data_IF_366121907705
#
_entry.id   IF_366121907705
#
_cell.length_a   1.000
_cell.length_b   1.000
_cell.length_c   1.000
_cell.angle_alpha   90.00
_cell.angle_beta   90.00
_cell.angle_gamma   90.00
#
_symmetry.space_group_name_H-M   'P 1'
#
loop_
_entity.id
_entity.type
_entity.pdbx_description
1 polymer ?
#
# COMPACT_ATOMS: atom_id res chain seq x y z
N UNK A 1 -10.20 -0.86 -8.34
CA UNK A 1 -9.33 -0.63 -7.19
C UNK A 1 -7.97 -1.41 -6.92
N UNK A 2 -6.96 -1.36 -6.51
CA UNK A 2 -5.86 -2.15 -6.50
C UNK A 2 -5.73 -2.82 -4.83
N UNK A 3 -4.92 -4.21 -4.77
CA UNK A 3 -4.77 -3.96 -3.26
C UNK A 3 -4.12 -3.37 -2.76
N UNK A 4 -2.78 -2.61 -3.56
CA UNK A 4 -2.19 -1.27 -2.55
C UNK A 4 -2.80 -0.17 -2.07
N UNK A 5 -3.62 0.11 -2.92
CA UNK A 5 -4.83 1.34 -2.63
C UNK A 5 -5.45 0.87 -1.38
N UNK A 6 -6.09 -0.35 -1.36
CA UNK A 6 -7.02 -0.72 -0.54
C UNK A 6 -6.11 -1.13 0.90
N UNK A 7 -5.19 -1.40 1.11
CA UNK A 7 -4.11 -1.44 2.05
C UNK A 7 -3.84 -0.08 2.91
N UNK A 8 -3.54 1.00 1.96
CA UNK A 8 -3.08 2.02 2.16
C UNK A 8 -3.98 2.62 2.83
N UNK A 9 -5.09 2.70 2.52
CA UNK A 9 -6.45 3.22 3.11
C UNK A 9 -6.66 2.59 4.45
N UNK A 10 -6.76 1.37 4.35
CA UNK A 10 -6.89 0.64 5.78
C UNK A 10 -5.67 1.06 6.93
N UNK A 11 -4.52 0.80 6.36
CA UNK A 11 -3.16 1.15 7.36
C UNK A 11 -3.29 3.05 7.60
N UNK A 12 -4.04 3.90 7.14
CA UNK A 12 -4.12 5.42 7.23
C UNK A 12 -5.37 5.00 8.13
N UNK A 13 -6.74 4.75 7.93
CA UNK A 13 -7.29 4.78 9.16
C UNK A 13 -7.43 4.29 10.18
N UNK A 14 -6.59 2.71 10.12
CA UNK A 14 -6.57 2.22 11.64
C UNK A 14 -5.39 3.31 12.72
N UNK A 15 -4.68 4.09 11.95
CA UNK A 15 -4.28 5.02 12.91
C UNK A 15 -5.27 6.39 13.45
N UNK A 16 -6.07 6.55 12.21
CA UNK A 16 -7.18 7.53 13.09
C UNK A 16 -7.99 6.71 13.90
N UNK A 17 -8.64 5.77 13.70
CA UNK A 17 -9.40 4.68 14.78
C UNK A 17 -8.95 4.96 16.03
N UNK A 18 -7.35 4.53 16.07
CA UNK A 18 -6.55 4.64 17.66
C UNK A 18 -6.81 5.68 18.13
N UNK A 19 -6.88 6.78 17.17
CA UNK A 19 -6.85 8.22 17.45
C UNK A 19 -8.15 8.92 18.06
N UNK A 20 -9.43 7.96 17.96
CA UNK A 20 -10.07 8.04 18.46
C UNK A 20 -11.93 8.56 16.91
N UNK A 21 -11.32 8.37 16.08
CA UNK A 21 -12.48 8.79 14.95
C UNK A 21 -13.65 7.73 14.93
N UNK A 22 -14.33 8.62 14.82
CA UNK A 22 -15.44 7.96 14.56
C UNK A 22 -16.27 6.35 13.86
N UNK A 23 -16.25 5.00 14.56
CA UNK A 23 -16.29 4.24 13.77
C UNK A 23 -16.86 3.69 12.24
N UNK A 24 -17.85 4.55 12.08
CA UNK A 24 -18.78 4.75 10.78
C UNK A 24 -17.55 5.37 9.80
N UNK A 25 -17.16 6.35 10.14
CA UNK A 25 -15.80 7.07 9.62
C UNK A 25 -14.95 6.04 8.61
N UNK A 26 -14.54 5.20 9.48
CA UNK A 26 -13.50 3.99 9.50
C UNK A 26 -13.71 3.31 8.60
N UNK A 27 -15.02 2.50 8.82
CA UNK A 27 -15.71 1.54 8.23
C UNK A 27 -16.12 2.16 6.58
N UNK A 28 -16.40 3.52 6.59
CA UNK A 28 -16.98 3.85 5.08
C UNK A 28 -16.06 3.81 4.84
N UNK A 29 -14.68 3.93 4.46
CA UNK A 29 -13.51 4.81 4.43
C UNK A 29 -12.90 2.97 3.48
N UNK A 30 -12.84 2.21 4.36
CA UNK A 30 -12.26 0.94 4.16
C UNK A 30 -13.44 0.38 3.09
N UNK A 31 -14.83 0.08 3.47
CA UNK A 31 -15.34 -0.44 2.30
C UNK A 31 -15.60 0.11 0.94
N UNK A 32 -14.92 1.65 1.12
CA UNK A 32 -15.01 2.50 0.01
C UNK A 32 -13.51 1.86 -1.03
N UNK A 33 -12.82 1.98 0.07
CA UNK A 33 -11.40 1.31 -0.68
C UNK A 33 -11.82 -0.20 -1.13
N UNK A 34 -13.03 -0.76 -1.34
CA UNK A 34 -13.40 -2.42 -1.86
C UNK A 34 -12.97 -3.27 -1.04
N UNK A 35 -12.75 -4.68 -1.17
CA UNK A 35 -12.84 -5.74 -0.20
C UNK A 35 -13.84 -6.20 0.54
N UNK A 36 -14.88 -5.90 -0.36
CA UNK A 36 -16.43 -5.71 0.87
C UNK A 36 -17.12 -7.80 0.86
N UNK A 37 -16.20 -8.37 0.41
CA UNK A 37 -16.68 -9.51 0.73
C UNK A 37 -16.92 -10.08 1.90
N UNK A 38 -15.58 -8.96 3.12
CA UNK A 38 -15.72 -9.61 4.46
C UNK A 38 -14.23 -9.98 4.88
N UNK A 39 -14.07 -10.28 5.96
CA UNK A 39 -12.97 -10.64 6.83
C UNK A 39 -12.65 -12.35 6.93
N UNK A 40 -11.51 -12.68 6.49
CA UNK A 40 -11.63 -13.83 7.06
C UNK A 40 -10.15 -14.47 7.83
N UNK A 41 -10.23 -15.27 8.79
CA UNK A 41 -8.98 -15.86 9.17
C UNK A 41 -8.78 -16.84 7.66
N UNK A 42 -6.92 -16.83 7.59
CA UNK A 42 -6.41 -17.89 6.68
C UNK A 42 -6.46 -19.08 7.08
N UNK A 43 -6.25 -19.39 8.50
CA UNK A 43 -6.41 -20.47 8.83
C UNK A 43 -6.60 -21.39 10.30
N UNK A 44 -6.98 -22.71 10.57
CA UNK A 44 -7.36 -22.88 11.78
C UNK A 44 -7.04 -21.57 13.32
N UNK A 45 -5.51 -22.04 13.21
CA UNK A 45 -4.81 -21.08 14.10
C UNK A 45 -5.53 -19.71 14.28
N UNK A 46 -5.71 -18.93 13.22
CA UNK A 46 -5.84 -17.71 13.15
C UNK A 46 -7.29 -17.38 13.49
N UNK A 47 -8.09 -18.35 13.42
CA UNK A 47 -9.44 -18.23 13.13
C UNK A 47 -9.82 -18.36 14.51
N UNK A 48 -9.37 -19.28 15.36
CA UNK A 48 -9.10 -19.85 16.84
C UNK A 48 -8.85 -18.46 18.03
N UNK A 49 -7.90 -17.89 17.46
CA UNK A 49 -7.36 -16.93 18.17
C UNK A 49 -8.07 -15.22 18.08
N UNK A 50 -8.28 -15.15 17.08
CA UNK A 50 -9.30 -14.40 16.50
C UNK A 50 -10.79 -14.07 16.87
N UNK A 51 -11.35 -14.98 16.64
CA UNK A 51 -12.53 -15.48 16.18
C UNK A 51 -13.04 -15.20 14.83
N UNK A 52 -12.81 -15.32 14.26
CA UNK A 52 -13.06 -14.60 12.87
C UNK A 52 -12.89 -16.47 12.07
N UNK A 53 -14.61 -16.01 10.90
CA UNK A 53 -14.88 -17.32 10.55
C UNK A 53 -13.13 -17.68 9.53
N UNK A 54 -13.12 -19.33 9.80
CA UNK A 54 -12.07 -19.91 9.25
C UNK A 54 -12.59 -20.19 7.59
N UNK A 55 -11.40 -20.38 7.20
CA UNK A 55 -11.27 -21.11 5.63
C UNK A 55 -12.68 -21.91 5.25
N UNK A 56 -13.13 -21.30 4.11
CA UNK A 56 -14.48 -22.31 3.60
C UNK A 56 -15.65 -21.99 4.48
N UNK A 57 -15.74 -21.00 5.73
CA UNK A 57 -16.98 -20.53 5.98
C UNK A 57 -17.60 -18.98 5.21
N UNK A 58 -18.27 -18.36 5.46
CA UNK A 58 -18.44 -17.08 5.15
C UNK A 58 -17.98 -16.24 5.47
N UNK A 59 -17.50 -15.10 5.07
CA UNK A 59 -17.00 -13.39 5.98
C UNK A 59 -17.48 -13.27 6.82
N UNK A 60 -17.44 -12.35 7.84
CA UNK A 60 -17.62 -11.76 8.44
C UNK A 60 -17.63 -10.17 7.91
N UNK A 61 -18.42 -9.68 8.58
CA UNK A 61 -18.46 -7.99 7.89
C UNK A 61 -17.19 -7.12 8.42
N UNK A 62 -17.01 -6.20 7.59
CA UNK A 62 -16.02 -5.19 7.73
C UNK A 62 -15.79 -4.81 9.35
N UNK A 63 -17.22 -4.48 9.77
CA UNK A 63 -17.02 -4.55 11.12
C UNK A 63 -16.02 -5.11 12.14
N UNK A 64 -15.73 -6.65 11.29
CA UNK A 64 -14.57 -7.09 12.09
C UNK A 64 -13.43 -7.19 12.08
N UNK A 65 -12.54 -5.81 11.18
CA UNK A 65 -11.40 -5.43 11.39
C UNK A 65 -11.37 -4.45 12.64
N UNK A 66 -12.49 -3.48 12.83
CA UNK A 66 -12.35 -3.02 13.88
C UNK A 66 -11.61 -2.90 15.43
N UNK A 67 -11.95 -4.14 15.71
CA UNK A 67 -10.84 -4.90 17.13
C UNK A 67 -9.40 -4.90 17.02
N UNK A 68 -9.03 -5.74 15.24
CA UNK A 68 -7.86 -5.86 14.65
C UNK A 68 -6.82 -4.75 14.72
N UNK A 69 -7.77 -3.66 14.34
CA UNK A 69 -6.96 -2.28 13.97
C UNK A 69 -6.83 -1.34 15.02
N UNK A 70 -6.95 -1.70 16.12
CA UNK A 70 -6.82 -1.23 17.09
C UNK A 70 -4.74 -1.12 17.64
N UNK A 71 -4.06 -2.28 16.81
CA UNK A 71 -2.79 -2.20 16.88
C UNK A 71 -1.57 -0.62 16.91
N UNK A 72 -1.27 -0.43 17.67
CA UNK A 72 -0.56 0.71 17.86
C UNK A 72 0.60 1.17 16.72
N UNK A 73 1.18 -0.18 16.72
CA UNK A 73 2.46 0.17 15.37
C UNK A 73 2.05 -0.55 14.07
N UNK A 74 0.72 -0.18 13.40
CA UNK A 74 0.12 -1.05 12.27
C UNK A 74 1.00 0.12 11.58
N UNK A 75 1.60 -0.80 10.08
CA UNK A 75 2.68 -0.79 9.56
C UNK A 75 2.34 -0.94 7.68
N UNK A 76 2.33 -0.25 6.82
CA UNK A 76 2.06 -0.95 5.57
C UNK A 76 3.66 -1.65 4.99
N UNK A 77 3.38 -2.80 4.27
CA UNK A 77 4.28 -3.45 3.75
C UNK A 77 3.91 -3.20 1.80
N UNK A 78 4.60 -3.74 1.33
CA UNK A 78 4.64 -3.39 -0.07
C UNK A 78 5.47 -4.42 -0.89
N UNK A 79 5.56 -5.74 -0.35
CA UNK A 79 6.71 -6.55 -0.97
C UNK A 79 6.79 -6.92 -2.77
N UNK A 80 7.84 -7.01 -2.45
CA UNK A 80 7.40 -7.54 -4.61
C UNK A 80 8.52 -8.36 -5.00
N UNK A 81 8.63 -9.33 -5.80
CA UNK A 81 9.52 -10.32 -6.04
C UNK A 81 11.04 -9.66 -6.52
N UNK A 82 12.02 -10.42 -5.06
CA UNK A 82 12.87 -9.98 -4.37
C UNK A 82 13.19 -9.01 -3.42
N UNK A 83 12.38 -8.47 -3.33
CA UNK A 83 11.79 -7.49 -1.65
C UNK A 83 11.01 -8.11 -0.87
N UNK A 84 10.78 -8.67 0.19
CA UNK A 84 10.00 -9.37 1.15
C UNK A 84 10.42 -8.98 2.51
N UNK A 85 11.01 -7.80 2.52
CA UNK A 85 11.99 -7.09 3.99
C UNK A 85 10.15 -6.57 4.50
N UNK A 86 10.14 -7.34 6.23
CA UNK A 86 8.82 -7.28 6.54
C UNK A 86 8.28 -8.41 6.88
N UNK A 87 8.30 -9.12 5.60
CA UNK A 87 7.63 -10.61 5.93
C UNK A 87 8.53 -11.79 6.42
N UNK A 88 7.43 -12.54 7.13
CA UNK A 88 8.62 -13.87 7.94
C UNK A 88 9.27 -14.50 6.46
N UNK A 89 10.15 -14.93 6.36
CA UNK A 89 11.58 -15.66 5.83
C UNK A 89 10.44 -16.92 5.45
N UNK A 90 9.27 -17.45 6.00
CA UNK A 90 8.98 -18.69 5.66
C UNK A 90 7.26 -18.51 6.26
N UNK A 91 5.93 -18.92 5.60
CA UNK A 91 4.86 -18.77 6.38
C UNK A 91 3.80 -19.00 4.92
N UNK A 92 2.71 -19.42 5.73
CA UNK A 92 1.55 -19.52 4.17
C UNK A 92 1.26 -17.90 3.85
N UNK A 93 1.46 -16.91 4.75
CA UNK A 93 1.25 -15.69 4.14
C UNK A 93 2.12 -15.10 2.83
N UNK A 94 3.47 -15.59 2.83
CA UNK A 94 4.38 -15.48 2.03
C UNK A 94 3.77 -14.82 0.55
N UNK A 95 3.21 -16.27 -0.14
CA UNK A 95 2.87 -16.15 -1.68
C UNK A 95 1.58 -14.96 -2.00
N UNK A 96 0.55 -15.08 -0.73
CA UNK A 96 -0.34 -14.48 -0.87
C UNK A 96 -0.25 -12.20 -0.70
N UNK A 97 0.96 -12.28 -0.12
CA UNK A 97 1.71 -11.18 0.24
C UNK A 97 2.16 -10.30 -1.08
N UNK A 98 3.10 -11.47 -1.90
CA UNK A 98 3.43 -10.85 -2.94
C UNK A 98 2.31 -10.99 -4.26
N UNK A 99 1.46 -12.10 -4.40
CA UNK A 99 0.26 -11.74 -5.12
C UNK A 99 -0.98 -10.72 -4.93
N UNK A 100 -0.95 -10.02 -3.72
CA UNK A 100 -1.39 -8.73 -3.49
C UNK A 100 -0.70 -7.89 -3.70
N UNK A 101 0.39 -7.71 -3.83
CA UNK A 101 1.90 -6.68 -3.61
C UNK A 101 1.81 -6.00 -2.45
N UNK A 102 0.59 -6.08 -1.56
CA UNK A 102 0.51 -5.08 -0.36
C UNK A 102 -0.11 -6.12 0.64
N UNK A 103 0.01 -5.89 2.32
CA UNK A 103 0.13 -5.98 3.14
C UNK A 103 0.21 -5.21 4.68
N UNK A 104 -1.32 -5.04 5.31
CA UNK A 104 -1.03 -4.49 6.58
C UNK A 104 -0.72 -5.12 8.12
N UNK A 105 0.42 -5.02 8.38
CA UNK A 105 1.14 -5.81 8.90
C UNK A 105 0.69 -5.09 10.83
N UNK A 106 0.16 -5.72 11.56
CA UNK A 106 -0.45 -5.56 13.15
C UNK A 106 0.72 -6.31 14.09
N UNK A 107 2.14 -5.79 14.21
CA UNK A 107 2.81 -6.57 14.98
C UNK A 107 2.84 -7.00 16.43
N UNK A 108 1.85 -5.96 17.45
CA UNK A 108 1.33 -5.99 18.47
C UNK A 108 0.32 -7.19 18.73
N UNK A 109 -0.19 -7.27 17.64
CA UNK A 109 -1.19 -8.28 17.54
C UNK A 109 -0.28 -10.05 16.78
N UNK A 110 0.77 -9.29 16.23
CA UNK A 110 1.28 -11.03 15.63
C UNK A 110 0.99 -11.57 14.59
N UNK A 111 0.08 -10.29 13.72
CA UNK A 111 -1.13 -10.64 12.49
C UNK A 111 -0.27 -9.67 11.77
N UNK A 112 -1.28 -10.12 10.32
CA UNK A 112 -1.43 -9.14 9.26
C UNK A 112 -2.61 -9.16 8.49
N UNK A 113 -3.29 -8.40 8.08
CA UNK A 113 -4.51 -8.40 6.97
C UNK A 113 -3.68 -8.50 5.45
N UNK A 114 -4.08 -9.21 4.47
CA UNK A 114 -3.61 -9.09 3.15
C UNK A 114 -5.60 -8.96 2.21
N UNK A 115 -5.38 -8.45 0.95
CA UNK A 115 -6.38 -7.44 0.06
C UNK A 115 -6.20 -9.21 -0.69
N UNK A 116 -7.70 -9.94 -0.91
CA UNK A 116 -7.41 -11.26 -1.75
C UNK A 116 -8.73 -11.71 -1.87
N UNK A 117 -9.40 -11.98 -3.59
CA UNK A 117 -10.61 -12.22 -3.68
C UNK A 117 -11.53 -11.50 -3.40
N UNK A 118 -11.05 -9.84 -3.35
CA UNK A 118 -12.16 -9.19 -2.33
C UNK A 118 -12.56 -9.69 -0.97
N UNK A 119 -12.17 -10.65 -0.11
CA UNK A 119 -11.57 -9.98 1.30
C UNK A 119 -10.66 -9.66 1.76
N UNK A 120 -10.72 -9.21 3.10
CA UNK A 120 -9.81 -8.94 3.98
C UNK A 120 -9.29 -10.55 4.69
N UNK A 121 -8.27 -11.34 4.17
CA UNK A 121 -7.60 -12.27 4.67
C UNK A 121 -6.39 -12.07 5.65
N UNK A 122 -7.06 -12.85 6.93
CA UNK A 122 -6.10 -12.53 8.40
C UNK A 122 -5.01 -13.79 8.50
N UNK A 123 -3.50 -13.05 8.54
CA UNK A 123 -2.65 -14.11 8.70
C UNK A 123 -1.58 -13.96 9.69
N UNK A 124 -1.22 -15.07 10.32
CA UNK A 124 0.31 -15.01 11.42
C UNK A 124 1.12 -14.09 10.68
N UNK A 125 1.77 -12.67 11.31
CA UNK A 125 2.88 -12.06 11.02
C UNK A 125 3.61 -11.46 11.66
N UNK A 126 4.82 -12.20 12.24
CA UNK A 126 6.02 -11.28 13.58
C UNK A 126 6.43 -10.58 12.64
N UNK A 127 6.66 -10.47 11.18
CA UNK A 127 7.77 -9.87 11.14
C UNK A 127 7.26 -8.10 10.94
N UNK A 128 8.43 -7.19 10.85
CA UNK A 128 8.58 -6.21 10.70
C UNK A 128 9.55 -4.95 9.87
N UNK A 129 8.90 -4.69 9.41
CA UNK A 129 10.44 -3.65 8.55
C UNK A 129 9.84 -1.59 8.70
N UNK A 130 10.35 -1.17 9.75
CA UNK A 130 10.36 0.31 9.35
C UNK A 130 10.08 0.98 8.11
N UNK A 131 9.74 2.23 7.87
CA UNK A 131 9.56 3.00 6.80
C UNK A 131 10.41 3.88 6.89
N UNK A 132 10.91 4.09 5.87
CA UNK A 132 12.12 5.49 6.20
C UNK A 132 11.41 6.70 6.51
N UNK A 133 12.13 8.01 6.96
CA UNK A 133 11.80 9.17 7.26
C UNK A 133 11.04 9.52 5.69
N UNK A 134 10.33 10.62 6.36
CA UNK A 134 9.24 11.63 4.85
C UNK A 134 10.51 11.98 4.05
N UNK A 135 11.19 12.79 5.05
CA UNK A 135 12.29 13.73 4.32
C UNK A 135 12.98 12.84 2.97
N UNK A 136 13.82 11.55 3.78
CA UNK A 136 14.67 10.77 3.33
C UNK A 136 13.66 10.54 1.91
N UNK A 137 12.56 9.34 1.52
CA UNK A 137 11.51 9.32 0.94
C UNK A 137 11.80 9.95 -0.63
N UNK A 138 11.33 11.13 0.06
CA UNK A 138 11.35 12.11 -0.95
C UNK A 138 12.85 12.66 -1.65
N UNK A 139 13.49 12.17 -0.93
CA UNK A 139 14.97 12.41 -1.42
C UNK A 139 15.24 11.59 -2.60
N UNK A 140 14.88 10.42 -2.17
CA UNK A 140 14.95 8.99 -2.84
C UNK A 140 14.40 9.23 -3.74
N UNK A 141 13.03 9.45 -3.99
CA UNK A 141 12.00 9.44 -5.52
C UNK A 141 12.68 10.76 -6.38
N UNK A 142 13.21 12.01 -5.43
CA UNK A 142 13.73 12.43 -6.38
C UNK A 142 15.13 12.54 -7.62
N UNK A 143 15.69 11.70 -6.42
CA UNK A 143 16.57 10.74 -7.32
C UNK A 143 16.75 9.87 -8.03
N UNK A 144 15.88 9.06 -7.82
CA UNK A 144 14.92 8.35 -8.97
C UNK A 144 14.36 8.55 -9.96
N UNK A 145 13.42 9.82 -10.19
CA UNK A 145 12.56 10.29 -11.33
C UNK A 145 14.44 10.65 -12.07
N UNK A 146 14.88 11.51 -11.74
CA UNK A 146 16.46 11.99 -12.49
C UNK A 146 16.59 11.21 -12.82
N UNK A 147 17.16 9.61 -12.11
CA UNK A 147 18.29 8.72 -12.87
C UNK A 147 17.11 8.54 -14.02
N UNK A 148 16.05 7.82 -13.91
CA UNK A 148 15.07 7.29 -14.81
C UNK A 148 14.79 8.18 -16.08
N UNK A 149 14.83 9.58 -15.95
CA UNK A 149 14.31 10.53 -16.90
C UNK A 149 15.50 10.88 -18.11
N UNK A 150 17.25 10.76 -17.28
CA UNK A 150 18.30 10.51 -17.77
C UNK A 150 18.44 9.74 -18.77
N UNK A 151 17.88 8.52 -18.52
CA UNK A 151 18.39 7.11 -18.78
C UNK A 151 17.28 6.64 -20.03
N UNK A 152 15.94 7.24 -20.15
CA UNK A 152 14.93 7.14 -21.22
C UNK A 152 14.76 8.32 -22.33
N UNK A 153 15.54 9.43 -21.62
CA UNK A 153 15.98 10.46 -22.64
C UNK A 153 17.24 9.82 -23.50
N UNK A 154 18.14 9.27 -23.13
CA UNK A 154 19.28 8.35 -23.76
C UNK A 154 18.84 7.17 -24.84
N UNK A 155 17.60 6.73 -24.33
CA UNK A 155 17.26 5.73 -25.19
C UNK A 155 15.87 6.04 -26.61
N UNK A 156 16.05 7.69 -26.41
CA UNK A 156 15.47 7.92 -27.89
C UNK A 156 13.72 7.24 -27.38
N UNK A 157 13.04 7.09 -26.29
CA UNK A 157 11.86 6.73 -26.01
C UNK A 157 10.90 7.34 -26.09
N UNK A 158 10.24 8.19 -27.14
CA UNK A 158 9.83 9.08 -27.23
C UNK A 158 8.33 9.04 -28.21
N UNK A 159 6.96 8.43 -27.88
CA UNK A 159 5.89 9.02 -28.85
C UNK A 159 4.90 9.68 -27.78
N UNK A 160 4.34 10.88 -27.48
CA UNK A 160 3.23 11.34 -27.34
C UNK A 160 2.29 10.64 -27.82
N UNK A 161 1.12 10.31 -26.59
CA UNK A 161 -0.03 9.99 -27.28
C UNK A 161 -1.59 10.50 -26.09
N UNK A 162 -2.25 11.44 -26.56
CA UNK A 162 -2.92 11.87 -25.92
C UNK A 162 -4.29 11.12 -24.97
N UNK A 163 -4.26 9.23 -25.59
CA UNK A 163 -4.92 8.32 -24.62
C UNK A 163 -3.92 8.30 -23.62
N UNK A 164 -2.82 8.06 -23.81
CA UNK A 164 -1.88 7.69 -22.64
C UNK A 164 -2.27 8.70 -21.41
N UNK A 165 -2.47 10.56 -21.34
CA UNK A 165 -3.03 11.29 -20.71
C UNK A 165 -3.96 11.04 -19.89
N UNK A 166 -5.13 10.61 -20.71
CA UNK A 166 -6.64 10.28 -20.18
C UNK A 166 -6.44 9.11 -19.40
N UNK A 167 -5.78 8.13 -19.67
CA UNK A 167 -5.08 6.61 -18.63
C UNK A 167 -4.39 7.04 -17.73
N UNK A 168 -3.70 7.83 -17.63
CA UNK A 168 -2.71 8.37 -16.69
C UNK A 168 -3.66 9.10 -15.76
N UNK A 169 -4.56 9.63 -15.75
CA UNK A 169 -5.72 10.26 -15.12
C UNK A 169 -6.58 9.14 -14.92
N UNK A 170 -6.80 8.41 -15.52
CA UNK A 170 -8.07 7.51 -14.97
C UNK A 170 -6.97 6.50 -13.70
N UNK A 171 -6.16 6.43 -13.94
CA UNK A 171 -5.80 5.72 -12.67
C UNK A 171 -4.90 6.40 -11.48
N UNK A 172 -5.04 7.53 -11.19
CA UNK A 172 -4.78 8.76 -10.65
C UNK A 172 -5.89 8.20 -9.54
N UNK A 173 -6.93 8.82 -10.66
CA UNK A 173 -8.53 8.59 -9.76
C UNK A 173 -8.75 7.69 -8.80
N UNK A 174 -8.51 6.14 -9.91
CA UNK A 174 -8.73 5.03 -9.27
C UNK A 174 -7.89 4.86 -7.91
N UNK A 175 -6.82 5.39 -8.06
CA UNK A 175 -6.05 4.91 -6.95
C UNK A 175 -5.81 6.40 -5.61
N UNK A 176 -6.40 7.25 -5.95
CA UNK A 176 -6.70 8.04 -4.88
C UNK A 176 -6.79 7.83 -3.92
N UNK A 177 -6.67 8.58 -2.26
CA UNK A 177 -6.77 7.80 -1.05
C UNK A 177 -7.10 8.91 0.01
N UNK A 178 -8.38 8.70 0.11
CA UNK A 178 -8.82 9.93 1.05
C UNK A 178 -8.48 9.48 2.91
N UNK A 179 -7.97 10.81 3.29
CA UNK A 179 -7.40 11.11 4.47
C UNK A 179 -8.07 11.31 5.92
N UNK A 180 -8.19 10.80 6.63
CA UNK A 180 -9.07 11.00 7.49
C UNK A 180 -8.45 12.38 8.16
N UNK A 181 -9.06 13.12 8.80
CA UNK A 181 -9.07 14.66 9.57
C UNK A 181 -8.31 14.81 10.28
N UNK A 182 -6.99 15.30 10.11
CA UNK A 182 -5.61 15.36 11.15
C UNK A 182 -4.36 14.83 10.32
N UNK A 183 -4.67 14.03 9.45
CA UNK A 183 -3.32 14.13 8.72
C UNK A 183 -2.37 15.12 7.91
N UNK A 184 -1.38 14.86 8.56
CA UNK A 184 0.10 15.74 8.30
C UNK A 184 -0.03 16.59 6.59
N UNK A 185 0.02 17.65 5.89
CA UNK A 185 -0.65 17.61 4.81
C UNK A 185 0.95 17.38 3.69
N UNK A 186 2.10 17.54 4.55
CA UNK A 186 3.41 16.70 3.70
C UNK A 186 3.37 15.24 3.41
N UNK A 187 2.54 14.55 4.31
CA UNK A 187 1.99 13.09 3.88
C UNK A 187 1.17 12.61 2.82
N UNK A 188 -0.12 13.36 2.53
CA UNK A 188 -0.84 13.49 2.03
C UNK A 188 -0.32 14.05 0.45
N UNK A 189 0.51 14.92 0.14
CA UNK A 189 1.27 15.48 -0.95
C UNK A 189 2.32 14.46 -1.73
N UNK A 190 3.08 13.67 -0.51
CA UNK A 190 3.75 12.71 -0.76
C UNK A 190 3.20 11.75 -0.96
N UNK A 191 2.21 11.05 -0.78
CA UNK A 191 1.18 10.07 -1.31
C UNK A 191 0.71 10.52 -2.64
N UNK A 192 0.23 11.61 -2.88
CA UNK A 192 -0.72 12.57 -4.14
C UNK A 192 0.58 12.13 -5.02
N UNK A 193 1.93 12.35 -5.21
CA UNK A 193 2.93 12.61 -5.86
C UNK A 193 3.38 10.82 -6.31
N UNK A 194 3.35 9.99 -5.66
CA UNK A 194 3.82 8.62 -5.47
C UNK A 194 2.17 7.82 -6.55
N UNK A 195 1.00 8.10 -6.11
CA UNK A 195 0.08 7.57 -6.76
C UNK A 195 0.24 7.96 -8.23
N UNK A 196 0.51 9.57 -8.68
CA UNK A 196 0.99 10.36 -9.45
C UNK A 196 2.20 9.47 -10.47
N UNK A 197 3.56 9.32 -9.86
CA UNK A 197 4.12 8.35 -10.88
C UNK A 197 3.97 7.18 -10.79
N UNK A 198 3.32 6.15 -10.21
CA UNK A 198 2.19 5.05 -9.76
C UNK A 198 1.65 4.66 -11.44
N UNK A 199 1.35 5.58 -11.55
CA UNK A 199 -0.11 5.94 -12.57
C UNK A 199 0.91 5.80 -14.23
N UNK A 200 1.80 6.82 -14.03
CA UNK A 200 2.69 6.91 -15.32
C UNK A 200 3.45 5.85 -15.46
N UNK A 201 4.63 4.87 -14.52
CA UNK A 201 5.10 4.17 -14.12
C UNK A 201 3.94 2.23 -14.97
N UNK A 202 2.89 2.33 -14.54
CA UNK A 202 1.56 1.48 -14.69
C UNK A 202 1.67 2.03 -16.72
N UNK A 203 1.17 3.32 -16.72
CA UNK A 203 0.80 3.64 -18.25
C UNK A 203 2.26 3.24 -19.06
N UNK A 204 3.73 3.82 -18.70
CA UNK A 204 4.76 3.04 -19.19
C UNK A 204 4.89 1.98 -19.51
N UNK A 205 4.45 0.83 -18.51
CA UNK A 205 4.21 -0.63 -18.77
C UNK A 205 3.74 -1.64 -20.04
N UNK A 206 2.37 -0.16 -20.33
CA UNK A 206 1.12 -0.90 -21.03
C UNK A 206 1.62 -0.10 -22.69
N UNK A 207 2.65 0.51 -23.08
CA UNK A 207 3.05 0.84 -24.22
C UNK A 207 2.92 -0.90 -24.89
N UNK A 208 2.13 -0.16 -26.18
CA UNK A 208 2.22 -1.52 -27.64
C UNK A 208 2.70 -0.79 -28.30
N UNK A 209 4.27 -0.71 -28.54
CA UNK A 209 5.06 -0.49 -29.04
C UNK A 209 5.21 -0.83 -30.96
N UNK A 210 4.40 -0.53 -31.86
CA UNK A 210 4.87 -0.74 -33.07
C UNK A 210 6.56 -1.03 -32.97
N UNK A 211 7.00 -1.94 -32.83
CA UNK A 211 8.14 -2.94 -33.41
C UNK A 211 9.40 -2.71 -32.24
N UNK A 212 9.00 -2.50 -30.87
CA UNK A 212 10.44 -2.64 -29.77
C UNK A 212 9.83 -4.21 -29.79
N UNK A 213 12.02 -4.71 -29.56
CA UNK A 213 12.75 -5.90 -29.46
C UNK A 213 12.47 -6.11 -28.05
N UNK A 214 12.17 -7.83 -27.55
CA UNK A 214 12.43 -7.71 -25.99
C UNK A 214 13.14 -7.30 -25.55
N UNK A 215 15.04 -7.05 -26.10
CA UNK A 215 15.75 -6.60 -25.29
C UNK A 215 15.76 -5.14 -25.04
N UNK A 216 14.83 -4.05 -26.08
CA UNK A 216 14.42 -2.93 -25.63
C UNK A 216 14.03 -2.73 -24.46
N UNK A 217 13.18 -3.79 -24.27
CA UNK A 217 11.81 -3.71 -23.04
C UNK A 217 12.23 -3.52 -22.22
N UNK A 218 13.31 -4.73 -22.00
CA UNK A 218 14.22 -5.65 -21.22
C UNK A 218 15.19 -4.02 -20.02
N UNK A 219 15.59 -3.36 -21.02
CA UNK A 219 16.19 -2.20 -21.01
C UNK A 219 15.47 -0.96 -19.98
N UNK A 220 14.55 -0.73 -20.70
CA UNK A 220 13.25 0.36 -19.71
C UNK A 220 12.75 -0.33 -18.65
N UNK A 221 12.51 -1.34 -18.41
CA UNK A 221 12.39 -1.93 -17.31
C UNK A 221 13.56 -2.08 -16.18
N UNK A 222 14.57 -2.10 -16.49
CA UNK A 222 15.45 -2.24 -15.72
C UNK A 222 16.22 -0.68 -15.55
N UNK A 223 15.79 0.07 -16.45
CA UNK A 223 16.17 1.63 -15.60
C UNK A 223 15.26 2.55 -15.35
N UNK A 224 13.40 1.77 -14.94
CA UNK A 224 12.79 2.09 -14.79
C UNK A 224 12.67 1.51 -12.70
N UNK A 225 13.53 0.62 -12.86
CA UNK A 225 13.04 -0.40 -11.74
C UNK A 225 13.55 0.30 -10.29
N UNK A 226 14.99 1.49 -10.43
CA UNK A 226 14.60 2.50 -8.66
C UNK A 226 13.75 3.31 -8.46
N UNK A 227 13.14 3.64 -10.22
CA UNK A 227 11.60 4.09 -9.32
C UNK A 227 10.69 3.77 -9.16
N UNK A 228 10.44 2.66 -9.68
CA UNK A 228 9.35 1.52 -8.92
C UNK A 228 9.81 1.40 -7.45
N UNK A 229 10.92 1.29 -6.94
CA UNK A 229 11.18 0.96 -5.77
C UNK A 229 11.30 2.09 -5.03
N UNK A 230 11.75 3.48 -5.14
CA UNK A 230 11.44 4.55 -4.69
C UNK A 230 9.85 4.89 -4.45
N UNK A 231 9.18 4.79 -5.39
CA UNK A 231 7.47 5.07 -5.42
C UNK A 231 6.75 3.97 -4.09
N UNK A 232 7.09 3.12 -4.01
CA UNK A 232 6.63 1.93 -3.04
C UNK A 232 6.87 2.43 -1.71
N UNK A 233 8.32 3.16 -1.36
CA UNK A 233 9.15 3.05 -0.40
C UNK A 233 8.59 4.83 -0.26
N UNK A 234 8.42 5.73 -1.13
CA UNK A 234 7.51 6.70 -1.14
C UNK A 234 6.12 6.92 -0.28
N UNK A 235 5.41 5.54 -0.57
CA UNK A 235 3.97 5.36 -0.10
C UNK A 235 3.92 4.93 1.45
N UNK A 236 4.83 3.51 1.69
CA UNK A 236 5.66 3.21 2.88
C UNK A 236 5.64 5.07 3.94
N UNK A 237 6.31 5.29 3.48
CA UNK A 237 6.94 6.30 4.14
C UNK A 237 5.10 7.53 4.72
N UNK A 238 5.01 7.98 3.49
CA UNK A 238 3.70 8.77 3.81
C UNK A 238 2.51 8.02 5.04
N UNK A 239 2.26 6.63 4.72
CA UNK A 239 1.47 5.78 5.23
C UNK A 239 2.48 6.33 7.12
N UNK A 240 3.06 5.61 7.04
CA UNK A 240 3.73 6.18 8.03
C UNK A 240 4.24 6.72 8.80
N UNK A 241 4.54 8.26 8.27
CA UNK A 241 4.02 9.49 9.06
C UNK A 241 2.96 9.58 9.35
N UNK A 242 2.04 9.36 8.74
CA UNK A 242 0.81 9.79 9.14
C UNK A 242 0.16 8.88 10.63
N UNK A 243 0.79 7.67 10.41
CA UNK A 243 0.05 6.73 11.57
C UNK A 243 1.10 7.17 13.09
N UNK A 244 2.42 8.10 12.72
CA UNK A 244 3.28 8.58 13.92
C UNK A 244 2.55 9.86 14.07
N UNK A 245 1.67 10.79 13.42
CA UNK A 245 1.03 11.98 13.70
C UNK A 245 -0.09 11.75 14.82
N UNK A 246 -0.90 9.73 14.14
CA UNK A 246 -1.64 9.91 15.07
C UNK A 246 -1.20 9.44 16.51
N UNK A 247 -0.76 8.18 16.44
CA UNK A 247 0.10 8.00 17.93
C UNK A 247 0.89 9.02 18.49
N UNK A 248 1.28 9.85 18.02
CA UNK A 248 2.42 10.60 19.01
C UNK A 248 1.31 11.98 19.20
N UNK A 249 0.06 12.35 18.53
CA UNK A 249 -0.79 13.32 19.54
C UNK A 249 -1.43 12.80 20.48
N UNK A 250 -1.61 11.14 20.92
CA UNK A 250 -2.18 10.94 21.81
C UNK A 250 -1.37 11.01 23.25
N UNK A 251 -0.30 11.61 23.46
CA UNK A 251 0.20 12.29 24.93
C UNK A 251 -0.27 13.45 25.17
N UNK A 252 -1.08 14.44 24.47
CA UNK A 252 -1.10 15.50 25.14
C UNK A 252 -2.58 16.25 25.87
N UNK A 253 -2.67 15.23 26.86
CA UNK A 253 -4.14 15.55 27.21
C UNK A 253 -4.08 15.02 28.50
N UNK A 254 -3.33 16.02 29.55
CA UNK A 254 -3.33 15.33 30.93
C UNK A 254 -3.13 17.33 31.53
N UNK A 255 -3.61 17.79 31.88
CA UNK A 255 -3.96 18.86 32.48
C UNK A 255 -5.21 19.62 32.72
#
# INVERSE_FOLDING_TARGET
MSSVHAATTVAVWAAAWQAGCAPDDVLAAIDGAGHRAGVRAAGPEVAESTGLPGPGSPGAGSAALLPLLRDPAVTLLLPTAGDLRGLPVRGSIVVPALDAGAVVSLPSAGLALIPQDGFWRVYPCTGSHPAMGLREARTLLDQAVAAATATLVQLDVARESPAVHDRIRGLMLAEAVDFPPGTPRAASELLATVISLEAVLIAAGHHETGAVNSHQLAVVDDALRPLTMAVREGRRAAVAATVHAFTGTGVRTGF
#
